data_IF_679293628263
#
_entry.id   IF_679293628263
#
_cell.length_a   1.000
_cell.length_b   1.000
_cell.length_c   1.000
_cell.angle_alpha   90.00
_cell.angle_beta   90.00
_cell.angle_gamma   90.00
#
_symmetry.space_group_name_H-M   'P 1'
#
loop_
_entity.id
_entity.type
_entity.pdbx_description
1 polymer ?
#
# COMPACT_ATOMS: atom_id res chain seq x y z
N UNK A 1 6.57 17.85 10.45
CA UNK A 1 7.03 16.89 9.59
C UNK A 1 6.30 17.62 8.15
N UNK A 2 7.20 17.96 7.10
CA UNK A 2 6.68 18.57 5.46
C UNK A 2 6.21 17.35 5.01
N UNK A 3 4.96 18.26 4.33
CA UNK A 3 4.03 17.36 3.29
C UNK A 3 3.98 18.10 2.19
N UNK A 4 3.64 17.63 0.69
CA UNK A 4 3.08 17.85 -0.10
C UNK A 4 2.14 18.05 -0.80
N UNK A 5 0.96 18.67 -1.35
CA UNK A 5 0.17 18.68 -2.19
C UNK A 5 0.25 18.32 -3.29
N UNK A 6 -1.07 18.62 -3.85
CA UNK A 6 -0.93 18.09 -5.33
C UNK A 6 -0.95 18.62 -6.26
N UNK A 7 -0.89 20.39 -5.96
CA UNK A 7 -0.89 21.33 -6.38
C UNK A 7 0.53 21.93 -6.12
N UNK A 8 1.73 21.29 -5.50
CA UNK A 8 2.88 21.41 -5.33
C UNK A 8 3.17 22.31 -4.28
N UNK A 9 2.04 22.76 -3.42
CA UNK A 9 2.55 23.42 -2.04
C UNK A 9 3.16 22.81 -1.25
N UNK A 10 3.89 23.34 -0.49
CA UNK A 10 4.47 22.38 1.16
C UNK A 10 4.56 22.85 2.10
N UNK A 11 3.40 22.07 2.99
CA UNK A 11 2.97 22.83 4.42
C UNK A 11 3.69 21.83 5.52
N UNK A 12 3.47 22.47 6.71
CA UNK A 12 3.57 21.16 8.22
C UNK A 12 2.11 20.47 8.10
N UNK A 13 2.59 19.21 7.98
CA UNK A 13 1.22 18.56 8.06
C UNK A 13 1.00 18.89 9.66
N UNK A 14 -0.48 18.75 9.82
CA UNK A 14 -1.12 18.52 10.44
C UNK A 14 -0.95 17.38 11.62
N UNK A 15 -0.99 17.50 13.02
CA UNK A 15 -0.77 16.68 13.78
C UNK A 15 -1.34 15.40 14.14
N UNK A 16 -2.92 15.55 13.99
CA UNK A 16 -3.96 14.17 13.38
C UNK A 16 -3.74 13.64 12.06
N UNK A 17 -3.06 14.03 11.17
CA UNK A 17 -3.10 13.34 9.74
C UNK A 17 -1.79 12.78 9.39
N UNK A 18 -0.36 13.26 10.15
CA UNK A 18 1.08 12.52 10.08
C UNK A 18 0.68 11.21 9.87
N UNK A 19 0.14 10.23 11.03
CA UNK A 19 0.40 8.82 10.27
C UNK A 19 -0.47 8.73 9.01
N UNK A 20 -1.30 9.30 8.51
CA UNK A 20 -2.41 9.42 7.34
C UNK A 20 -1.12 8.97 6.22
N UNK A 21 -0.95 10.79 6.10
CA UNK A 21 0.26 11.01 5.34
C UNK A 21 1.65 10.03 4.97
N UNK A 22 2.40 9.37 6.24
CA UNK A 22 3.04 8.46 6.49
C UNK A 22 3.03 7.08 5.88
N UNK A 23 1.68 6.67 6.07
CA UNK A 23 0.79 5.13 5.75
C UNK A 23 1.00 5.37 3.97
N UNK A 24 0.38 6.87 3.87
CA UNK A 24 0.05 6.54 2.02
C UNK A 24 1.53 7.16 1.58
N UNK A 25 2.41 7.29 2.42
CA UNK A 25 3.99 7.66 0.86
C UNK A 25 4.51 6.64 1.22
N UNK A 26 4.00 5.24 2.43
CA UNK A 26 4.37 4.16 2.50
C UNK A 26 4.09 3.39 1.85
N UNK A 27 2.72 3.01 0.95
CA UNK A 27 2.36 2.85 0.15
C UNK A 27 2.97 2.79 -1.27
N UNK A 28 2.98 3.87 -1.63
CA UNK A 28 3.76 4.43 -2.91
C UNK A 28 4.77 3.96 -3.01
N UNK A 29 5.61 4.00 -2.14
CA UNK A 29 7.18 3.61 -1.65
C UNK A 29 6.92 2.07 -1.86
N UNK A 30 5.86 1.40 -1.76
CA UNK A 30 6.02 -0.35 -1.79
C UNK A 30 5.42 -0.25 -3.12
N UNK A 31 4.43 0.25 -3.95
CA UNK A 31 3.94 0.15 -5.03
C UNK A 31 5.52 0.26 -5.95
N UNK A 32 6.04 1.20 -5.91
CA UNK A 32 7.58 1.36 -6.63
C UNK A 32 8.61 -0.04 -6.52
N UNK A 33 8.70 -0.25 -4.90
CA UNK A 33 9.35 -0.99 -4.54
C UNK A 33 9.09 -2.90 -5.50
N UNK A 34 7.70 -2.68 -5.99
CA UNK A 34 7.09 -3.86 -6.50
C UNK A 34 7.32 -4.19 -7.89
N UNK A 35 7.35 -2.37 -8.00
CA UNK A 35 7.55 -2.30 -9.89
C UNK A 35 8.66 -2.57 -10.73
N UNK A 36 9.65 -2.11 -9.29
CA UNK A 36 11.17 -2.48 -9.41
C UNK A 36 11.24 -3.87 -9.43
N UNK A 37 10.96 -4.99 -8.72
CA UNK A 37 11.19 -6.52 -8.53
C UNK A 37 10.05 -7.33 -9.77
N UNK A 38 8.97 -6.36 -9.70
CA UNK A 38 7.94 -7.47 -10.82
C UNK A 38 7.76 -5.69 -12.02
N UNK A 39 8.19 -5.94 -13.09
CA UNK A 39 7.70 -4.91 -13.89
C UNK A 39 6.43 -5.21 -14.85
N UNK A 40 5.70 -6.30 -14.54
CA UNK A 40 4.45 -6.57 -15.11
C UNK A 40 3.39 -6.53 -13.88
N UNK A 41 4.14 -5.82 -12.91
CA UNK A 41 2.85 -5.49 -11.42
C UNK A 41 1.90 -4.34 -12.26
N UNK A 42 0.77 -4.47 -12.18
CA UNK A 42 -0.45 -3.87 -12.50
C UNK A 42 -1.42 -3.39 -11.10
N UNK A 43 -0.89 -2.18 -11.01
CA UNK A 43 -1.34 -1.60 -9.73
C UNK A 43 -3.31 -0.82 -9.70
N UNK A 44 -4.24 -1.67 -8.34
CA UNK A 44 -5.26 -1.30 -8.49
C UNK A 44 -5.33 0.09 -7.11
N UNK A 45 -5.74 -0.18 -6.14
CA UNK A 45 -5.87 0.45 -5.13
C UNK A 45 -5.08 0.73 -4.21
N UNK A 46 -4.23 1.83 -3.20
CA UNK A 46 -3.14 1.75 -2.44
C UNK A 46 -3.66 2.63 -1.41
N UNK A 47 -4.34 2.45 -0.71
CA UNK A 47 -5.20 3.04 0.13
C UNK A 47 -4.48 3.29 1.86
N UNK A 48 -4.06 4.47 2.48
CA UNK A 48 -3.52 4.56 3.77
C UNK A 48 -5.02 4.48 4.88
N UNK A 49 -4.72 3.12 5.78
CA UNK A 49 -5.91 3.15 6.48
C UNK A 49 -5.46 3.41 8.01
N UNK A 50 -6.15 3.70 8.92
CA UNK A 50 -6.53 3.67 10.62
C UNK A 50 -5.17 2.79 11.51
N UNK A 51 -4.65 1.51 10.53
CA UNK A 51 -3.75 0.48 10.97
C UNK A 51 -2.86 0.45 10.73
N UNK A 52 -2.62 1.07 9.20
CA UNK A 52 -1.49 0.63 7.93
C UNK A 52 -1.49 1.67 6.86
N UNK A 53 -1.71 0.67 6.02
CA UNK A 53 -1.51 1.37 4.26
C UNK A 53 -1.76 -0.78 3.73
N UNK A 54 -2.60 -0.52 2.55
CA UNK A 54 -2.58 -2.24 2.05
C UNK A 54 -2.34 -1.19 0.33
N UNK A 55 -1.96 -2.23 -0.71
CA UNK A 55 -1.93 -2.23 -1.69
C UNK A 55 -2.10 -3.07 -2.46
N UNK A 56 -3.26 -3.05 -3.36
CA UNK A 56 -3.85 -4.37 -4.21
C UNK A 56 -2.94 -4.12 -5.53
N UNK A 57 -2.55 -4.94 -5.74
CA UNK A 57 -1.70 -5.87 -7.22
C UNK A 57 -2.45 -6.68 -7.97
N UNK A 58 -2.30 -6.77 -9.03
CA UNK A 58 -2.14 -8.02 -10.26
C UNK A 58 -0.70 -8.39 -10.47
N UNK A 59 -0.63 -9.22 -10.10
CA UNK A 59 0.75 -9.79 -10.47
C UNK A 59 0.55 -11.07 -11.67
N UNK A 60 -0.47 -11.00 -12.33
CA UNK A 60 -1.05 -12.24 -13.19
C UNK A 60 -0.95 -13.50 -12.25
N UNK A 61 -0.18 -14.48 -12.94
CA UNK A 61 -0.02 -15.80 -12.39
C UNK A 61 1.11 -15.73 -11.23
N UNK A 62 1.92 -15.14 -10.49
CA UNK A 62 2.46 -14.79 -9.75
C UNK A 62 2.30 -14.59 -8.67
N UNK A 63 2.78 -15.72 -7.45
CA UNK A 63 2.12 -15.49 -6.04
C UNK A 63 3.40 -15.40 -5.10
N UNK A 64 3.11 -14.16 -4.22
CA UNK A 64 4.20 -13.72 -3.56
C UNK A 64 4.07 -14.58 -2.50
N UNK A 65 5.63 -15.21 -1.86
CA UNK A 65 6.19 -15.95 -0.56
C UNK A 65 6.40 -14.80 -0.45
N UNK A 66 6.66 -15.38 1.52
CA UNK A 66 7.46 -14.75 2.44
C UNK A 66 8.63 -14.04 2.52
N UNK A 67 9.58 -14.65 1.15
CA UNK A 67 10.64 -14.42 0.71
C UNK A 67 10.59 -12.93 0.36
N UNK A 68 9.38 -13.32 -0.75
CA UNK A 68 9.06 -12.31 -1.74
C UNK A 68 8.52 -10.66 -1.13
N UNK A 69 8.08 -11.21 0.17
CA UNK A 69 7.85 -10.26 0.65
C UNK A 69 9.03 -9.17 0.92
N UNK A 70 9.79 -9.64 1.53
CA UNK A 70 11.27 -9.84 2.49
C UNK A 70 11.98 -8.84 1.89
N UNK A 71 11.75 -9.35 0.32
CA UNK A 71 12.73 -8.82 -0.62
C UNK A 71 12.00 -7.71 -1.33
N UNK A 72 10.62 -7.24 -1.26
CA UNK A 72 10.06 -5.52 -1.36
C UNK A 72 10.13 -5.42 -0.04
N UNK A 73 10.35 -5.72 0.79
CA UNK A 73 10.71 -4.39 2.14
C UNK A 73 11.97 -4.25 2.09
N UNK A 74 13.13 -4.85 1.58
CA UNK A 74 14.27 -4.59 1.51
C UNK A 74 14.80 -3.66 -0.01
N UNK A 75 13.77 -3.50 -0.97
CA UNK A 75 13.74 -2.61 -1.60
C UNK A 75 13.50 -1.35 -1.25
N UNK A 76 12.04 -1.43 -0.35
CA UNK A 76 11.82 -0.29 -0.01
C UNK A 76 12.61 0.81 0.64
N UNK A 77 13.38 -0.34 1.46
CA UNK A 77 14.31 0.32 2.62
C UNK A 77 15.71 0.48 1.47
N UNK A 78 15.97 0.67 0.56
CA UNK A 78 16.89 1.05 -0.99
C UNK A 78 16.52 2.24 -1.18
N UNK A 79 14.78 2.18 -1.64
CA UNK A 79 14.61 3.64 -2.24
C UNK A 79 13.99 5.10 -1.14
N UNK A 80 13.96 4.59 -0.27
CA UNK A 80 13.76 5.25 1.09
C UNK A 80 15.38 6.40 1.21
N UNK A 81 16.14 5.05 1.12
CA UNK A 81 17.80 5.34 1.09
C UNK A 81 18.44 6.48 -0.25
N UNK A 82 18.04 6.38 -0.97
CA UNK A 82 17.93 7.13 -2.29
C UNK A 82 17.60 8.29 -2.13
N UNK A 83 16.81 8.49 -0.93
CA UNK A 83 16.33 10.46 -0.80
C UNK A 83 15.60 10.47 -2.04
N UNK A 84 14.79 10.42 -2.82
CA UNK A 84 14.28 11.01 -3.71
C UNK A 84 13.04 11.66 -3.55
N UNK A 85 13.14 12.65 -4.31
CA UNK A 85 12.37 13.95 -3.85
C UNK A 85 10.74 13.26 -4.68
N UNK A 86 9.74 13.68 -4.06
CA UNK A 86 8.29 13.38 -4.09
C UNK A 86 7.79 14.73 -5.10
N UNK A 87 7.56 14.39 -6.49
CA UNK A 87 7.00 15.53 -7.18
C UNK A 87 6.15 15.49 -7.66
N UNK A 88 4.35 16.63 -7.24
CA UNK A 88 3.25 16.44 -7.92
C UNK A 88 3.54 16.86 -9.06
N UNK A 89 2.15 16.53 -9.78
CA UNK A 89 1.85 17.01 -10.91
C UNK A 89 0.57 16.87 -11.32
N UNK A 90 -0.22 17.59 -12.10
CA UNK A 90 -1.90 17.87 -12.76
C UNK A 90 -1.83 17.26 -13.92
N UNK A 91 -2.15 16.72 -14.63
CA UNK A 91 -2.54 16.19 -16.11
C UNK A 91 -4.34 16.45 -16.36
N UNK A 92 -4.60 17.36 -17.15
CA UNK A 92 -5.86 16.87 -18.36
C UNK A 92 -6.46 15.38 -18.25
N UNK A 93 -7.63 15.00 -18.17
CA UNK A 93 -7.60 14.07 -18.37
C UNK A 93 -7.64 13.19 -19.75
N UNK A 94 -7.50 13.57 -20.51
CA UNK A 94 -7.32 13.05 -22.11
C UNK A 94 -5.36 12.65 -21.99
N UNK A 95 -4.52 13.52 -21.15
CA UNK A 95 -3.33 13.26 -21.14
C UNK A 95 -2.80 12.14 -19.95
N UNK A 96 -3.83 12.65 -18.72
CA UNK A 96 -3.44 11.58 -17.46
C UNK A 96 -3.77 9.95 -18.50
N UNK A 97 -5.13 9.91 -19.15
CA UNK A 97 -5.55 8.48 -19.92
C UNK A 97 -4.15 7.91 -20.84
N UNK A 98 -3.85 8.98 -21.36
CA UNK A 98 -2.36 8.87 -22.60
C UNK A 98 -1.29 7.98 -21.88
N UNK A 99 -0.96 8.82 -20.57
CA UNK A 99 -0.30 8.70 -19.70
C UNK A 99 0.04 7.16 -18.65
N UNK A 100 -1.20 7.19 -18.70
CA UNK A 100 -1.59 5.15 -18.03
C UNK A 100 -1.55 4.03 -18.89
N UNK A 101 -2.16 4.46 -20.18
CA UNK A 101 -1.84 3.66 -21.32
C UNK A 101 -0.61 3.71 -22.05
N UNK A 102 0.41 4.64 -21.91
CA UNK A 102 1.57 3.79 -22.44
C UNK A 102 2.61 3.11 -21.30
N UNK A 103 2.10 3.43 -20.04
CA UNK A 103 2.14 2.47 -18.69
C UNK A 103 1.72 1.62 -18.63
N UNK A 104 0.78 1.11 -19.42
CA UNK A 104 -0.14 -0.64 -19.49
C UNK A 104 -0.46 -0.74 -18.08
N UNK A 105 -1.04 0.93 -17.42
CA UNK A 105 -1.40 0.36 -15.70
C UNK A 105 -3.42 0.32 -16.00
N UNK A 106 -3.54 -0.89 -16.35
CA UNK A 106 -4.73 -1.06 -17.05
C UNK A 106 -6.23 -0.34 -15.56
N UNK A 107 -5.97 -1.10 -14.07
CA UNK A 107 -7.00 -0.16 -13.57
C UNK A 107 -6.81 0.87 -13.25
N UNK A 108 -6.18 1.50 -13.43
CA UNK A 108 -6.35 2.82 -13.18
C UNK A 108 -6.84 3.96 -14.39
N UNK A 109 -6.81 3.28 -15.46
CA UNK A 109 -7.48 3.58 -16.37
C UNK A 109 -8.72 3.30 -16.26
N UNK A 110 -9.47 1.88 -16.04
CA UNK A 110 -10.65 2.11 -15.52
C UNK A 110 -11.55 2.63 -14.21
N UNK A 111 -10.59 3.20 -13.38
CA UNK A 111 -11.00 3.90 -12.43
C UNK A 111 -11.38 5.32 -12.75
N UNK A 112 -10.38 5.56 -13.58
CA UNK A 112 -10.60 6.62 -14.21
C UNK A 112 -11.59 7.08 -14.83
N UNK A 113 -12.56 6.00 -15.88
CA UNK A 113 -13.15 5.98 -16.30
C UNK A 113 -14.72 6.23 -15.82
N UNK A 114 -14.20 5.30 -14.32
CA UNK A 114 -15.85 5.81 -12.94
C UNK A 114 -15.82 6.96 -12.81
N UNK A 115 -14.67 7.47 -12.69
CA UNK A 115 -14.44 8.98 -12.57
C UNK A 115 -15.26 10.09 -13.60
N UNK A 116 -16.29 9.92 -14.45
CA UNK A 116 -16.57 10.52 -15.52
C UNK A 116 -16.60 12.04 -15.25
N UNK A 117 -16.68 12.45 -14.08
CA UNK A 117 -16.90 14.05 -13.97
C UNK A 117 -15.74 14.94 -14.05
N UNK A 118 -14.37 13.98 -13.30
CA UNK A 118 -13.05 14.21 -13.26
C UNK A 118 -12.55 15.12 -14.79
N UNK A 119 -12.45 16.32 -14.74
CA UNK A 119 -11.42 17.31 -16.06
C UNK A 119 -9.73 16.81 -15.82
N UNK A 120 -9.51 16.74 -14.42
CA UNK A 120 -8.41 16.63 -14.36
C UNK A 120 -7.59 15.50 -12.77
N UNK A 121 -6.63 15.32 -13.08
CA UNK A 121 -5.80 14.02 -12.47
C UNK A 121 -4.72 14.49 -12.12
N UNK A 122 -4.28 14.02 -10.67
CA UNK A 122 -3.10 14.14 -9.71
C UNK A 122 -2.16 13.15 -10.17
N UNK A 123 -1.23 13.25 -9.81
CA UNK A 123 -0.19 12.47 -10.08
C UNK A 123 1.07 12.95 -9.15
N UNK A 124 1.89 11.53 -8.47
CA UNK A 124 3.01 12.09 -7.57
C UNK A 124 3.90 11.24 -8.41
N UNK A 125 5.21 11.44 -9.02
CA UNK A 125 6.28 10.93 -9.17
C UNK A 125 7.51 11.13 -8.12
N UNK A 126 7.98 9.95 -7.88
CA UNK A 126 9.14 9.98 -6.85
C UNK A 126 10.09 8.82 -7.87
N UNK A 127 11.31 9.71 -8.20
CA UNK A 127 12.14 8.83 -9.44
C UNK A 127 11.62 8.61 -10.33
N UNK A 128 11.44 7.24 -11.08
CA UNK A 128 10.90 6.94 -12.22
C UNK A 128 9.19 6.45 -11.76
N UNK A 129 8.90 5.99 -10.53
CA UNK A 129 8.27 5.64 -11.07
C UNK A 129 6.69 6.96 -10.20
N UNK A 130 5.62 6.48 -11.19
CA UNK A 130 4.73 7.88 -11.31
C UNK A 130 3.10 6.88 -11.17
N UNK A 131 2.46 7.37 -10.29
CA UNK A 131 1.25 7.31 -9.12
C UNK A 131 0.06 8.35 -9.22
N UNK A 132 -0.94 8.28 -9.83
CA UNK A 132 -2.58 8.02 -9.68
C UNK A 132 -2.97 8.62 -8.32
N UNK A 133 -2.62 9.99 -7.85
CA UNK A 133 -3.30 10.21 -6.38
C UNK A 133 -3.43 11.56 -6.23
N UNK A 134 -4.34 11.49 -4.98
CA UNK A 134 -4.51 13.01 -4.40
C UNK A 134 -3.79 13.51 -3.69
N UNK A 135 -3.29 13.23 -2.71
CA UNK A 135 -2.38 13.18 -1.67
C UNK A 135 -2.65 13.19 -0.73
N UNK A 136 -1.95 14.41 0.08
CA UNK A 136 -1.11 14.65 0.74
C UNK A 136 0.22 13.83 0.81
N UNK A 137 1.12 13.61 0.28
CA UNK A 137 2.27 12.66 0.63
C UNK A 137 3.46 13.50 1.07
N UNK A 138 4.61 12.98 1.72
CA UNK A 138 6.19 13.40 2.08
C UNK A 138 6.66 14.31 1.30
N UNK A 139 7.53 14.75 1.36
CA UNK A 139 8.12 15.67 0.30
C UNK A 139 9.75 14.83 -0.19
N UNK A 140 10.07 14.06 0.59
CA UNK A 140 10.96 12.92 -0.17
C UNK A 140 11.03 11.62 1.19
N UNK A 141 11.37 10.56 0.27
CA UNK A 141 11.42 9.18 0.00
C UNK A 141 11.93 8.93 1.79
N UNK A 142 13.13 9.82 1.89
CA UNK A 142 14.01 9.48 3.44
C UNK A 142 13.23 9.94 4.83
N UNK A 143 12.15 10.67 4.35
CA UNK A 143 11.36 10.89 5.38
C UNK A 143 10.66 9.98 6.24
N UNK A 144 10.28 8.73 5.30
CA UNK A 144 9.52 7.26 5.81
C UNK A 144 10.95 7.21 6.32
N UNK A 145 10.81 6.82 8.06
CA UNK A 145 11.67 5.71 8.33
C UNK A 145 11.59 4.99 9.59
N UNK A 146 9.98 4.35 9.26
CA UNK A 146 9.18 3.08 10.37
C UNK A 146 8.66 2.32 9.62
N UNK A 147 8.60 1.52 8.41
CA UNK A 147 7.59 0.69 8.42
C UNK A 147 8.44 -1.08 8.38
N UNK A 148 6.91 -2.01 7.93
CA UNK A 148 7.02 -3.03 7.90
C UNK A 148 5.61 -3.95 7.00
N UNK A 149 6.32 -4.61 6.06
CA UNK A 149 5.40 -5.11 5.72
C UNK A 149 4.47 -6.44 6.51
N UNK A 150 3.57 -6.98 6.88
CA UNK A 150 2.74 -7.09 7.48
C UNK A 150 2.15 -8.84 7.07
N UNK A 151 1.25 -8.46 5.67
CA UNK A 151 0.80 -9.97 5.38
C UNK A 151 0.43 -9.77 3.49
N UNK A 152 -0.21 -10.73 3.30
CA UNK A 152 -0.52 -10.62 2.07
C UNK A 152 -2.11 -11.31 1.96
N UNK A 153 -2.98 -11.17 1.54
CA UNK A 153 -4.17 -11.37 1.18
C UNK A 153 -4.75 -11.41 0.11
N UNK A 154 -6.35 -12.18 -0.54
CA UNK A 154 -6.76 -12.28 -1.93
C UNK A 154 -8.02 -11.19 -1.78
N UNK A 155 -7.86 -9.81 -2.40
CA UNK A 155 -9.07 -8.94 -2.62
C UNK A 155 -9.55 -9.14 -3.74
N UNK A 156 -10.76 -8.81 -4.28
CA UNK A 156 -11.20 -9.04 -5.33
C UNK A 156 -11.59 -7.18 -6.15
N UNK A 157 -11.62 -7.14 -7.36
CA UNK A 157 -11.81 -5.83 -7.82
C UNK A 157 -12.81 -5.46 -7.74
N UNK A 158 -12.94 -4.04 -7.16
CA UNK A 158 -14.38 -3.68 -6.76
C UNK A 158 -14.87 -3.88 -5.57
N UNK A 159 -14.63 -5.31 -4.99
CA UNK A 159 -15.09 -5.88 -4.01
C UNK A 159 -16.02 -6.59 -4.67
N UNK A 160 -16.15 -7.39 -5.53
CA UNK A 160 -16.77 -8.29 -6.78
C UNK A 160 -16.02 -9.39 -6.93
N UNK A 161 -17.05 -10.51 -6.33
CA UNK A 161 -16.07 -11.68 -6.26
C UNK A 161 -16.04 -12.31 -7.68
N UNK A 162 -16.57 -11.90 -8.81
CA UNK A 162 -16.91 -11.94 -9.88
C UNK A 162 -15.74 -11.32 -11.10
N UNK A 163 -15.20 -10.22 -10.53
CA UNK A 163 -14.59 -9.84 -10.74
C UNK A 163 -12.58 -10.43 -10.85
N UNK A 164 -11.35 -10.53 -11.07
CA UNK A 164 -10.25 -10.74 -11.20
C UNK A 164 -10.02 -10.85 -9.42
N UNK A 165 -8.94 -11.45 -9.07
CA UNK A 165 -8.25 -11.63 -7.51
C UNK A 165 -7.12 -11.00 -7.67
N UNK A 166 -7.34 -10.13 -7.14
CA UNK A 166 -5.69 -9.38 -6.94
C UNK A 166 -4.91 -9.88 -6.06
N UNK A 167 -3.92 -9.49 -5.40
CA UNK A 167 -2.74 -9.79 -4.11
C UNK A 167 -2.81 -8.28 -3.58
N UNK A 168 -3.56 -8.25 -2.32
CA UNK A 168 -3.35 -7.41 -1.51
C UNK A 168 -2.12 -7.61 -0.87
N UNK A 169 -0.98 -6.76 -0.40
CA UNK A 169 -0.20 -6.21 0.62
C UNK A 169 -0.53 -5.19 1.21
N UNK A 170 -0.47 -5.75 2.81
CA UNK A 170 -0.81 -5.09 3.95
C UNK A 170 0.80 -4.33 4.74
N UNK A 171 0.93 -3.46 4.83
CA UNK A 171 1.89 -2.95 5.74
C UNK A 171 1.60 -2.03 6.78
N UNK A 172 2.50 -1.39 7.67
CA UNK A 172 2.44 -0.46 8.86
C UNK A 172 3.77 0.05 8.64
N UNK A 173 3.17 1.77 8.78
CA UNK A 173 4.18 2.67 8.80
C UNK A 173 3.92 3.92 10.30
N UNK A 174 4.82 4.30 10.98
CA UNK A 174 4.98 4.86 12.16
C UNK A 174 6.11 5.89 12.18
N UNK A 175 6.19 7.02 12.76
CA UNK A 175 6.63 8.02 12.71
C UNK A 175 8.37 8.17 13.06
N UNK A 176 8.50 6.99 14.23
CA UNK A 176 9.51 6.01 14.59
C UNK A 176 10.13 4.78 14.56
N UNK A 177 11.20 4.36 15.24
CA UNK A 177 11.46 2.99 14.90
C UNK A 177 10.74 2.57 16.74
N UNK A 178 10.61 3.26 17.47
CA UNK A 178 10.02 3.30 18.95
C UNK A 178 8.72 2.66 18.49
N UNK A 179 7.87 3.87 17.98
CA UNK A 179 6.36 3.31 18.11
C UNK A 179 6.42 2.46 16.88
N UNK A 180 6.91 1.64 15.90
CA UNK A 180 6.63 0.42 15.47
C UNK A 180 7.09 -0.76 16.37
N UNK A 181 8.15 -0.66 16.81
CA UNK A 181 8.52 -1.64 17.55
C UNK A 181 7.78 -2.11 18.84
N UNK A 182 7.30 -0.85 19.47
CA UNK A 182 6.05 -1.10 20.54
C UNK A 182 4.79 -1.99 19.95
N UNK A 183 4.51 -1.25 18.55
CA UNK A 183 3.40 -2.15 17.79
C UNK A 183 3.33 -3.45 17.65
N UNK A 184 4.80 -3.49 17.49
CA UNK A 184 5.07 -5.09 17.31
C UNK A 184 5.06 -5.88 18.36
N UNK A 185 5.47 -5.25 19.43
CA UNK A 185 5.50 -5.96 20.81
C UNK A 185 3.93 -6.09 21.32
N UNK A 186 2.91 -5.17 20.92
CA UNK A 186 1.40 -5.20 21.16
C UNK A 186 0.89 -6.40 20.35
N UNK A 187 1.53 -6.46 19.02
CA UNK A 187 1.01 -7.62 17.84
C UNK A 187 1.17 -9.00 18.67
N UNK A 188 2.49 -9.27 18.60
CA UNK A 188 2.90 -10.51 19.35
C UNK A 188 2.32 -10.94 20.52
N UNK A 189 1.96 -9.96 21.68
CA UNK A 189 0.90 -10.34 22.81
C UNK A 189 -0.29 -10.58 22.57
N UNK A 190 -0.86 -9.99 21.24
CA UNK A 190 -2.06 -10.20 20.99
C UNK A 190 -2.16 -11.21 19.94
N UNK A 191 -1.44 -12.17 19.74
CA UNK A 191 -1.23 -13.53 18.93
C UNK A 191 -0.77 -14.38 19.85
N UNK A 192 -0.52 -14.02 21.56
CA UNK A 192 -0.21 -14.86 22.07
C UNK A 192 -1.52 -15.20 22.98
N UNK A 193 -2.43 -13.96 22.94
CA UNK A 193 -3.98 -14.49 23.69
C UNK A 193 -4.91 -14.65 22.79
N UNK A 194 -4.78 -15.24 21.16
CA UNK A 194 -5.25 -15.68 20.51
C UNK A 194 -6.50 -16.85 20.72
N UNK A 195 -8.01 -16.82 21.00
CA UNK A 195 -8.57 -17.72 21.36
C UNK A 195 -8.08 -18.97 20.93
N UNK A 196 -8.04 -19.06 19.27
CA UNK A 196 -8.05 -20.02 18.60
C UNK A 196 -6.79 -21.13 18.94
N UNK A 197 -5.71 -20.33 19.14
CA UNK A 197 -4.50 -20.68 19.67
C UNK A 197 -4.49 -21.49 21.09
N UNK A 198 -4.46 -20.70 21.81
CA UNK A 198 -4.91 -21.32 23.13
C UNK A 198 -6.09 -22.40 23.40
N UNK A 199 -7.51 -22.44 22.56
CA UNK A 199 -8.96 -23.04 22.43
C UNK A 199 -7.26 -24.24 21.93
N UNK A 200 -6.50 -24.62 20.72
CA UNK A 200 -6.18 -25.25 20.26
C UNK A 200 -4.97 -26.56 21.13
N UNK A 201 -4.21 -25.34 21.66
CA UNK A 201 -3.21 -25.41 22.49
C UNK A 201 -3.67 -26.72 23.56
N UNK A 202 -4.91 -26.13 24.36
CA UNK A 202 -5.28 -26.19 25.09
C UNK A 202 -6.90 -27.69 25.22
N UNK A 203 -6.67 -27.74 24.05
CA UNK A 203 -7.85 -28.86 23.74
C UNK A 203 -8.89 -28.53 23.97
N UNK A 204 -9.57 -27.33 23.77
CA UNK A 204 -10.76 -26.71 24.62
C UNK A 204 -12.07 -26.61 22.87
N UNK A 205 -11.26 -26.67 21.80
CA UNK A 205 -12.45 -26.78 20.55
C UNK A 205 -11.42 -27.12 19.96
N UNK A 206 -11.74 -27.96 18.58
CA UNK A 206 -11.73 -27.98 17.28
C UNK A 206 -12.39 -27.52 16.06
N UNK A 207 -12.23 -27.22 15.15
CA UNK A 207 -12.82 -26.81 13.46
C UNK A 207 -12.49 -27.94 12.82
N UNK A 208 -13.67 -28.72 12.12
CA UNK A 208 -13.29 -29.96 11.71
C UNK A 208 -13.96 -30.19 10.20
N UNK A 209 -13.60 -30.18 8.43
CA UNK A 209 -13.77 -29.67 7.54
C UNK A 209 -15.45 -31.20 7.35
N UNK A 210 -15.45 -32.06 8.02
CA UNK A 210 -16.50 -32.44 7.67
C UNK A 210 -17.48 -32.43 8.85
N UNK A 211 -17.15 -31.59 9.64
CA UNK A 211 -18.54 -31.72 10.73
C UNK A 211 -19.24 -30.18 10.10
N UNK A 212 -18.29 -29.20 9.56
CA UNK A 212 -18.69 -27.74 8.87
C UNK A 212 -17.47 -27.03 9.92
N UNK A 213 -17.00 -25.72 8.83
CA UNK A 213 -16.33 -24.87 9.43
C UNK A 213 -16.48 -23.61 10.34
N UNK A 214 -18.27 -23.69 10.43
CA UNK A 214 -18.80 -22.32 11.47
C UNK A 214 -17.88 -21.04 11.06
N UNK A 215 -19.47 -20.47 10.66
CA UNK A 215 -19.17 -19.03 10.16
C UNK A 215 -18.91 -18.33 11.59
#
# INVERSE_FOLDING_TARGET
>A
MKIIYKDGHVDECPQDQELHVIRHTAAHIMAQAIKRLYPQADFAFGPATENGFYYDVDLGDTKLSDEDLANIEKEMRKIVKENLPIKPFILPRAEAVKLMEERKENYKIEHMADLADETEFSFFQQGEYVDMCIGPHLTYTKALKAFKITQQSGAYWKNDKENKMLTRINGVAFRNQEELDAWEKEQQEARERDHRKIGKEMGLFMTDDLVGRGL
#
